data_IF_556435567269
#
_entry.id   IF_556435567269
#
_cell.length_a   1.000
_cell.length_b   1.000
_cell.length_c   1.000
_cell.angle_alpha   90.00
_cell.angle_beta   90.00
_cell.angle_gamma   90.00
#
_symmetry.space_group_name_H-M   'P 1'
#
loop_
_entity.id
_entity.type
_entity.pdbx_description
1 polymer ?
#
# COMPACT_ATOMS: atom_id res chain seq x y z
N UNK A 1 -6.75 -20.24 -8.12
CA UNK A 1 -7.02 -18.92 -7.34
C UNK A 1 -5.99 -18.16 -6.54
N UNK A 2 -6.21 -16.91 -6.25
CA UNK A 2 -5.40 -16.48 -5.53
C UNK A 2 -5.76 -16.39 -4.17
N UNK A 3 -4.83 -16.74 -3.32
CA UNK A 3 -5.58 -16.63 -1.49
C UNK A 3 -5.34 -15.75 -1.65
N UNK A 4 -6.57 -14.87 -0.86
CA UNK A 4 -6.41 -13.38 -0.58
C UNK A 4 -5.96 -13.54 0.77
N UNK A 5 -4.76 -12.52 1.17
CA UNK A 5 -4.13 -12.10 2.25
C UNK A 5 -5.42 -11.40 2.88
N UNK A 6 -5.87 -11.58 4.07
CA UNK A 6 -6.65 -10.21 4.50
C UNK A 6 -6.13 -9.48 5.24
N UNK A 7 -6.02 -8.05 5.23
CA UNK A 7 -6.00 -7.39 6.09
C UNK A 7 -7.21 -6.11 6.65
N UNK A 8 -6.65 -5.70 7.47
CA UNK A 8 -8.09 -4.84 8.32
C UNK A 8 -7.56 -3.46 7.32
N UNK A 9 -7.71 -3.30 6.37
CA UNK A 9 -7.34 -1.85 6.05
C UNK A 9 -9.16 -1.16 5.83
N UNK A 10 -8.84 0.47 5.96
CA UNK A 10 -10.07 1.47 6.00
C UNK A 10 -10.82 1.01 4.37
N UNK A 11 -11.54 1.37 3.91
CA UNK A 11 -12.49 1.03 3.39
C UNK A 11 -12.44 2.15 2.59
N UNK A 12 -12.60 2.31 1.15
CA UNK A 12 -12.80 3.43 0.40
C UNK A 12 -14.42 3.64 -0.14
N UNK A 13 -15.53 3.62 0.79
CA UNK A 13 -17.07 3.13 0.74
C UNK A 13 -17.38 4.67 0.18
N UNK A 14 -18.15 4.66 -0.48
CA UNK A 14 -19.26 5.76 -0.57
C UNK A 14 -19.65 6.46 0.37
N UNK A 15 -19.61 5.98 1.80
CA UNK A 15 -20.15 6.72 2.70
C UNK A 15 -18.62 7.70 3.91
N UNK A 16 -19.18 8.52 3.30
CA UNK A 16 -18.13 9.81 3.81
C UNK A 16 -16.93 9.63 2.80
N UNK A 17 -16.97 9.04 1.82
CA UNK A 17 -16.18 9.07 0.46
C UNK A 17 -14.29 9.16 0.81
N UNK A 18 -13.86 9.93 -0.24
CA UNK A 18 -12.49 9.85 -0.17
C UNK A 18 -11.89 10.40 1.07
N UNK A 19 -12.76 11.64 1.98
CA UNK A 19 -12.59 12.70 2.61
C UNK A 19 -11.85 11.42 4.09
N UNK A 20 -13.12 11.07 4.39
CA UNK A 20 -13.09 9.71 5.56
C UNK A 20 -11.18 9.04 5.19
N UNK A 21 -11.66 8.46 4.20
CA UNK A 21 -10.46 7.75 4.20
C UNK A 21 -9.12 8.42 4.04
N UNK A 22 -9.13 9.38 3.82
CA UNK A 22 -7.64 9.79 3.87
C UNK A 22 -7.64 10.35 5.49
N UNK A 23 -8.81 11.17 6.08
CA UNK A 23 -8.06 10.90 7.11
C UNK A 23 -8.23 10.01 8.11
N UNK A 24 -8.23 8.72 8.25
CA UNK A 24 -7.83 7.15 8.73
C UNK A 24 -6.72 7.05 8.48
N UNK A 25 -6.64 7.30 7.29
CA UNK A 25 -5.21 6.57 6.84
C UNK A 25 -4.12 7.13 7.32
N UNK A 26 -4.12 8.71 7.57
CA UNK A 26 -3.35 9.47 8.35
C UNK A 26 -3.00 8.66 10.11
N UNK A 27 -3.76 8.16 10.38
CA UNK A 27 -3.55 7.55 11.86
C UNK A 27 -2.70 6.25 11.73
N UNK A 28 -2.03 5.73 10.71
CA UNK A 28 -1.58 4.74 10.97
C UNK A 28 0.49 5.24 11.04
N UNK A 29 0.93 4.59 11.60
CA UNK A 29 2.02 5.44 12.05
C UNK A 29 3.00 5.25 11.16
N UNK A 30 4.19 6.24 10.82
CA UNK A 30 5.38 5.92 10.14
C UNK A 30 6.40 4.71 10.48
N UNK A 31 7.26 3.90 10.26
CA UNK A 31 7.93 3.04 10.28
C UNK A 31 9.23 3.15 10.13
N UNK A 32 9.88 3.73 11.25
CA UNK A 32 11.62 4.01 10.84
C UNK A 32 12.12 2.30 9.96
N UNK A 33 13.53 2.63 9.86
CA UNK A 33 14.05 1.75 8.70
C UNK A 33 14.42 0.46 9.64
N UNK A 34 14.37 0.55 10.79
CA UNK A 34 14.70 -0.81 11.50
C UNK A 34 13.67 -1.79 11.90
N UNK A 35 12.63 -0.68 12.51
CA UNK A 35 11.19 -1.55 12.07
C UNK A 35 10.58 -2.13 11.28
N UNK A 36 10.68 -1.58 9.93
CA UNK A 36 10.30 -2.02 8.78
C UNK A 36 11.13 -3.11 8.24
N UNK A 37 12.47 -3.10 8.71
CA UNK A 37 13.45 -4.49 8.36
C UNK A 37 13.10 -5.30 9.09
N UNK A 38 12.61 -5.20 10.70
CA UNK A 38 12.21 -6.35 11.44
C UNK A 38 10.82 -6.85 10.93
N UNK A 39 9.75 -6.30 10.35
CA UNK A 39 8.70 -6.16 10.15
C UNK A 39 8.55 -7.16 8.99
N UNK A 40 9.62 -6.58 8.25
CA UNK A 40 9.44 -7.67 6.80
C UNK A 40 10.65 -9.23 6.41
N UNK A 41 11.07 -8.91 7.33
CA UNK A 41 11.88 -10.30 7.76
C UNK A 41 10.80 -11.49 8.36
N UNK A 42 10.02 -10.77 9.15
CA UNK A 42 8.90 -11.05 10.30
C UNK A 42 7.94 -12.07 9.26
N UNK A 43 7.49 -11.24 8.68
CA UNK A 43 6.25 -11.52 7.53
C UNK A 43 6.88 -12.35 6.48
N UNK A 44 8.48 -12.32 5.70
CA UNK A 44 8.48 -13.27 4.90
C UNK A 44 9.31 -14.25 5.13
N UNK A 45 10.04 -14.35 6.26
CA UNK A 45 10.66 -15.51 6.77
C UNK A 45 9.51 -16.59 7.68
N UNK A 46 8.72 -16.21 8.35
CA UNK A 46 7.58 -16.62 9.41
C UNK A 46 6.27 -16.81 8.88
N UNK A 47 5.90 -15.87 7.50
CA UNK A 47 4.49 -15.52 7.21
C UNK A 47 3.33 -14.69 8.03
N UNK A 48 4.00 -13.93 8.99
CA UNK A 48 3.22 -12.96 10.20
C UNK A 48 2.89 -12.17 9.20
N UNK A 49 1.30 -12.37 9.04
CA UNK A 49 0.31 -11.66 8.64
C UNK A 49 0.26 -10.09 9.20
N UNK A 50 0.37 -10.26 10.85
CA UNK A 50 0.38 -9.00 11.19
C UNK A 50 0.86 -8.25 10.93
N UNK A 51 2.62 -8.56 10.57
CA UNK A 51 3.63 -8.29 9.90
C UNK A 51 3.25 -7.18 8.79
N UNK A 52 3.23 -8.02 7.93
CA UNK A 52 2.81 -7.74 6.28
C UNK A 52 1.41 -6.60 7.04
N UNK A 53 0.36 -6.61 7.41
CA UNK A 53 -0.46 -5.33 7.98
C UNK A 53 -0.01 -4.23 7.87
N UNK A 54 1.21 -4.15 8.68
CA UNK A 54 1.55 -3.20 9.48
C UNK A 54 2.77 -2.44 8.25
N UNK A 55 3.13 -3.51 6.96
CA UNK A 55 3.77 -2.56 6.46
C UNK A 55 2.74 -2.27 4.95
N UNK A 56 2.09 -2.43 5.09
CA UNK A 56 0.76 -1.98 4.39
C UNK A 56 0.38 -0.82 4.76
N UNK A 57 -0.04 -0.81 6.17
CA UNK A 57 -0.66 0.28 6.17
C UNK A 57 -0.29 1.42 6.83
N UNK A 58 1.09 1.70 6.81
CA UNK A 58 2.31 2.20 6.95
C UNK A 58 2.52 3.09 5.85
N UNK A 59 2.37 2.28 4.61
CA UNK A 59 2.45 3.29 3.41
C UNK A 59 0.92 3.48 2.21
N UNK A 60 -0.08 3.24 3.13
CA UNK A 60 -1.30 3.60 2.33
C UNK A 60 -1.07 5.39 1.74
N UNK A 61 -1.00 6.28 2.67
CA UNK A 61 -0.51 7.52 2.43
C UNK A 61 0.26 7.54 1.24
N UNK A 62 1.57 6.84 1.17
CA UNK A 62 2.23 7.21 -0.51
C UNK A 62 1.23 6.60 -1.42
N UNK A 63 0.41 5.34 -1.64
CA UNK A 63 -0.56 5.24 -2.21
C UNK A 63 -1.67 6.58 -2.66
N UNK A 64 -2.35 7.24 -1.98
CA UNK A 64 -2.57 8.09 -1.96
C UNK A 64 -1.83 9.31 -2.45
N UNK A 65 -1.42 9.59 -2.14
CA UNK A 65 -0.08 10.40 -2.92
C UNK A 65 -0.27 10.30 -3.98
N UNK A 66 0.69 8.92 -4.29
CA UNK A 66 0.84 8.80 -5.97
C UNK A 66 -0.25 8.94 -6.77
N UNK A 67 -1.68 8.31 -6.29
CA UNK A 67 -2.86 8.02 -7.31
C UNK A 67 -3.31 9.65 -7.04
N UNK A 68 -2.84 10.39 -6.65
CA UNK A 68 -3.64 11.85 -6.54
C UNK A 68 -2.74 12.64 -7.62
N UNK A 69 -1.27 12.22 -8.21
CA UNK A 69 -0.37 12.62 -9.13
C UNK A 69 -1.12 12.27 -10.22
N UNK A 70 -2.07 11.20 -10.18
CA UNK A 70 -2.76 11.18 -11.93
C UNK A 70 -3.99 11.56 -11.79
N UNK A 71 -4.83 12.36 -10.94
CA UNK A 71 -6.01 13.26 -11.00
C UNK A 71 -6.22 13.73 -12.06
N UNK A 72 -6.97 14.06 -12.90
CA UNK A 72 -7.24 14.81 -14.73
C UNK A 72 -7.11 13.76 -15.54
N UNK A 73 -6.75 12.15 -14.82
CA UNK A 73 -6.71 11.21 -16.24
C UNK A 73 -8.05 10.95 -16.40
N UNK A 74 -9.35 11.11 -16.44
CA UNK A 74 -10.81 10.86 -17.08
C UNK A 74 -11.26 9.39 -15.69
N UNK A 75 -10.64 8.98 -14.49
CA UNK A 75 -10.70 8.00 -13.35
C UNK A 75 -10.88 8.53 -11.84
N UNK A 76 -11.88 8.24 -11.62
CA UNK A 76 -12.10 8.42 -10.11
C UNK A 76 -10.61 8.13 -9.07
N UNK A 77 -9.92 9.21 -8.46
CA UNK A 77 -9.30 8.98 -7.48
C UNK A 77 -9.36 7.75 -6.56
N UNK A 78 -10.30 7.70 -6.31
CA UNK A 78 -10.42 6.50 -5.44
C UNK A 78 -10.41 5.20 -5.54
N UNK A 79 -10.59 4.98 -7.34
CA UNK A 79 -10.42 3.69 -7.97
C UNK A 79 -9.11 3.63 -8.20
N UNK A 80 -8.08 4.61 -8.57
CA UNK A 80 -6.91 4.41 -8.64
C UNK A 80 -6.01 4.55 -7.46
N UNK A 81 -6.88 4.51 -6.44
CA UNK A 81 -6.11 4.47 -4.83
C UNK A 81 -6.64 3.05 -4.51
N UNK A 82 -7.60 2.13 -5.00
CA UNK A 82 -7.88 0.95 -4.97
C UNK A 82 -6.39 0.40 -5.42
N UNK A 83 -6.54 0.88 -6.99
CA UNK A 83 -5.71 -0.27 -7.60
C UNK A 83 -3.88 -0.20 -7.01
N UNK A 84 -3.80 0.93 -6.74
CA UNK A 84 -2.40 1.52 -6.73
C UNK A 84 -2.01 0.36 -4.74
N UNK A 85 -3.27 0.15 -3.76
CA UNK A 85 -3.25 -0.18 -2.56
C UNK A 85 -3.14 -2.34 -3.39
N UNK A 86 -3.34 -2.52 -4.32
CA UNK A 86 -3.14 -3.27 -5.34
C UNK A 86 -1.81 -3.62 -5.06
N UNK A 87 -1.05 -2.48 -6.34
CA UNK A 87 0.32 -2.72 -5.84
C UNK A 87 1.28 -2.76 -5.02
N UNK A 88 0.88 -1.86 -4.30
CA UNK A 88 1.21 -2.04 -2.41
C UNK A 88 1.90 -3.11 -2.20
N UNK A 89 0.55 -3.81 -1.93
CA UNK A 89 0.37 -5.33 -1.71
C UNK A 89 1.07 -6.60 -2.33
N UNK A 90 1.27 -6.41 -3.85
CA UNK A 90 2.18 -6.97 -4.25
C UNK A 90 3.63 -6.84 -3.73
N UNK A 91 3.90 -5.58 -3.44
CA UNK A 91 5.23 -5.21 -3.33
C UNK A 91 5.52 -5.72 -2.42
N UNK A 92 4.60 -5.82 -1.15
CA UNK A 92 5.24 -6.18 0.32
C UNK A 92 5.19 -7.84 0.00
N UNK A 93 4.31 -8.49 -0.83
CA UNK A 93 4.66 -9.87 -1.08
C UNK A 93 6.45 -10.05 -1.47
N UNK A 94 6.52 -9.39 -2.23
CA UNK A 94 7.73 -9.56 -3.02
C UNK A 94 9.28 -8.59 -2.39
N UNK A 95 8.82 -8.05 -1.06
CA UNK A 95 9.96 -7.16 -0.64
C UNK A 95 10.95 -8.02 -0.22
N UNK A 96 12.31 -7.86 -0.04
CA UNK A 96 13.62 -8.23 -0.10
C UNK A 96 14.50 -7.23 0.99
N UNK A 97 13.75 -7.26 2.41
CA UNK A 97 14.74 -6.54 3.30
C UNK A 97 16.18 -6.67 3.12
N UNK A 98 16.99 -8.03 2.89
CA UNK A 98 18.79 -7.83 3.00
C UNK A 98 18.87 -7.00 1.90
N UNK A 99 18.28 -6.64 0.90
CA UNK A 99 19.15 -6.02 -0.69
C UNK A 99 19.05 -4.49 0.03
N UNK A 100 18.50 -3.95 1.26
CA UNK A 100 18.88 -2.82 1.74
C UNK A 100 18.33 -1.59 0.94
N UNK A 101 17.23 -1.72 0.62
CA UNK A 101 16.19 -0.44 0.23
C UNK A 101 14.84 -0.87 1.25
N UNK A 102 14.90 0.50 1.13
CA UNK A 102 13.39 1.43 1.74
C UNK A 102 12.04 0.53 1.39
N UNK A 103 11.22 -0.25 1.84
CA UNK A 103 9.66 -0.56 1.35
C UNK A 103 9.31 0.54 0.01
N UNK A 104 9.27 1.63 1.01
CA UNK A 104 8.81 3.01 0.16
C UNK A 104 9.21 2.83 -1.92
N UNK A 105 10.30 2.61 -1.52
CA UNK A 105 11.74 2.94 -2.62
C UNK A 105 11.10 2.12 -3.68
N UNK A 106 11.01 0.82 -3.46
CA UNK A 106 10.26 -0.13 -4.22
C UNK A 106 8.96 -0.36 -4.16
N UNK A 107 8.32 -0.44 -3.25
CA UNK A 107 6.57 -0.20 -3.77
C UNK A 107 5.89 0.67 -4.40
N UNK A 108 7.31 2.05 -4.44
CA UNK A 108 6.43 2.86 -5.75
C UNK A 108 6.57 2.77 -7.30
N UNK A 109 7.21 1.72 -7.57
CA UNK A 109 7.07 0.87 -8.72
C UNK A 109 6.01 0.39 -9.13
N UNK A 110 5.55 -0.79 -8.11
CA UNK A 110 4.56 -1.37 -7.76
C UNK A 110 3.12 -0.34 -8.14
N UNK A 111 3.04 0.52 -6.65
CA UNK A 111 1.91 1.23 -7.03
C UNK A 111 1.77 2.01 -8.47
N UNK A 112 2.33 2.32 -8.81
CA UNK A 112 2.71 3.33 -10.20
C UNK A 112 2.29 2.53 -11.77
N UNK A 113 2.76 1.40 -11.83
CA UNK A 113 2.88 0.41 -12.51
C UNK A 113 1.02 -0.12 -11.96
N UNK A 114 0.59 -0.30 -11.31
CA UNK A 114 -0.88 -0.50 -10.64
C UNK A 114 -2.03 0.28 -11.38
N UNK A 115 -1.84 1.66 -11.04
CA UNK A 115 -2.34 2.45 -11.56
C UNK A 115 -2.14 2.58 -12.92
N UNK A 116 -1.33 3.00 -13.60
CA UNK A 116 -1.16 3.04 -15.07
C UNK A 116 -1.60 1.72 -15.93
N UNK A 117 -1.48 0.64 -15.71
CA UNK A 117 -2.04 -0.44 -15.89
C UNK A 117 -3.89 0.12 -15.99
N UNK A 118 -4.10 0.38 -14.94
CA UNK A 118 -5.75 0.58 -14.76
C UNK A 118 -6.16 1.59 -15.32
N UNK A 119 -5.29 3.02 -16.03
CA UNK A 119 -5.73 3.97 -16.50
C UNK A 119 -5.77 3.45 -18.16
N UNK A 120 -4.44 2.69 -18.75
CA UNK A 120 -4.72 2.54 -19.85
C UNK A 120 -5.73 1.23 -20.38
#
# INVERSE_FOLDING_TARGET
MATTTSYNLPALSNEGGLSAYLAQIKKFPMLDAEEEYMLAKNWRNNGNIKAAEKLVTSHLRLVAKIAMGYKGYGLPVSEMISEGNIGLMQAVKKFEPEKGFRLATYAMWWIKASIQEYIL
#
